data_IF_904209637085
#
_entry.id   IF_904209637085
#
_cell.length_a   1.000
_cell.length_b   1.000
_cell.length_c   1.000
_cell.angle_alpha   90.00
_cell.angle_beta   90.00
_cell.angle_gamma   90.00
#
_symmetry.space_group_name_H-M   'P 1'
#
loop_
_entity.id
_entity.type
_entity.pdbx_description
1 polymer ?
#
# COMPACT_ATOMS: atom_id res chain seq x y z
N UNK A 1 -47.63 34.10 10.14
CA UNK A 1 -46.36 33.26 10.36
C UNK A 1 -46.15 31.77 9.82
N UNK A 2 -45.82 31.09 8.75
CA UNK A 2 -45.68 29.93 8.25
C UNK A 2 -44.62 29.21 8.38
N UNK A 3 -44.72 27.74 9.38
CA UNK A 3 -44.02 27.39 10.00
C UNK A 3 -43.24 26.62 8.64
N UNK A 4 -42.43 26.43 8.61
CA UNK A 4 -41.63 25.52 7.33
C UNK A 4 -41.38 23.82 8.39
N UNK A 5 -41.94 22.90 7.62
CA UNK A 5 -41.09 21.78 8.39
C UNK A 5 -39.79 21.33 7.53
N UNK A 6 -38.94 21.22 8.22
CA UNK A 6 -37.97 20.82 7.45
C UNK A 6 -37.90 19.72 6.82
N UNK A 7 -37.86 19.67 5.56
CA UNK A 7 -37.99 18.03 4.68
C UNK A 7 -36.44 17.00 5.49
N UNK A 8 -37.07 15.82 5.54
CA UNK A 8 -36.16 15.05 6.44
C UNK A 8 -34.99 14.61 4.84
N UNK A 9 -34.42 15.15 5.58
CA UNK A 9 -32.86 14.66 4.67
C UNK A 9 -32.74 12.57 4.59
N UNK A 10 -32.54 12.26 3.47
CA UNK A 10 -32.64 10.58 3.18
C UNK A 10 -31.53 9.97 3.62
N UNK A 11 -31.13 9.25 4.86
CA UNK A 11 -30.09 8.82 4.80
C UNK A 11 -29.74 8.33 3.81
N UNK A 12 -28.35 8.41 3.99
CA UNK A 12 -27.62 7.85 2.71
C UNK A 12 -27.26 6.14 3.33
N UNK A 13 -28.14 5.63 2.16
CA UNK A 13 -27.90 3.85 2.70
C UNK A 13 -27.18 3.03 1.40
N UNK A 14 -25.56 2.65 1.77
CA UNK A 14 -24.86 2.02 0.49
C UNK A 14 -25.53 0.88 0.18
N UNK A 15 -25.42 0.32 -0.68
CA UNK A 15 -25.63 -1.00 -1.51
C UNK A 15 -24.61 -1.64 -1.09
N UNK A 16 -24.82 -2.93 -1.34
CA UNK A 16 -24.03 -4.41 -1.02
C UNK A 16 -22.78 -4.05 -1.76
N UNK A 17 -22.79 -3.84 -3.17
CA UNK A 17 -21.77 -3.46 -3.83
C UNK A 17 -20.67 -2.39 -3.52
N UNK A 18 -21.23 -1.33 -2.80
CA UNK A 18 -20.65 -0.12 -2.33
C UNK A 18 -19.78 -0.51 -0.82
N UNK A 19 -20.69 -1.47 -0.31
CA UNK A 19 -20.09 -2.11 0.87
C UNK A 19 -18.93 -2.81 0.84
N UNK A 20 -18.90 -4.34 0.08
CA UNK A 20 -18.17 -4.75 -0.09
C UNK A 20 -16.62 -4.36 -1.00
N UNK A 21 -17.17 -3.13 -1.62
CA UNK A 21 -16.24 -2.35 -2.71
C UNK A 21 -15.08 -1.67 -1.09
N UNK A 22 -15.78 -1.15 -0.14
CA UNK A 22 -15.41 -0.33 1.05
C UNK A 22 -14.35 -1.68 1.88
N UNK A 23 -14.67 -2.64 2.13
CA UNK A 23 -14.13 -3.73 2.84
C UNK A 23 -13.30 -4.24 2.35
N UNK A 24 -13.15 -4.09 0.68
CA UNK A 24 -11.59 -4.85 0.40
C UNK A 24 -11.09 -3.73 0.36
N UNK A 25 -11.18 -2.34 0.06
CA UNK A 25 -10.17 -1.26 0.70
C UNK A 25 -9.52 -1.09 1.77
N UNK A 26 -10.10 -1.70 2.91
CA UNK A 26 -10.02 -1.82 4.35
C UNK A 26 -9.00 -3.00 4.46
N UNK A 27 -9.44 -4.30 3.83
CA UNK A 27 -8.12 -5.13 3.75
C UNK A 27 -6.79 -4.80 3.21
N UNK A 28 -6.93 -4.64 1.80
CA UNK A 28 -5.67 -4.05 1.34
C UNK A 28 -5.00 -2.93 1.38
N UNK A 29 -5.78 -2.01 2.66
CA UNK A 29 -4.94 -1.15 3.86
C UNK A 29 -4.33 -2.23 4.47
N UNK A 30 -5.07 -2.36 5.29
CA UNK A 30 -4.52 -3.48 6.37
C UNK A 30 -3.09 -4.20 5.83
N UNK A 31 -3.38 -5.06 4.99
CA UNK A 31 -1.88 -5.69 4.50
C UNK A 31 -1.13 -4.83 4.18
N UNK A 32 -1.53 -4.11 3.18
CA UNK A 32 -0.46 -2.88 2.88
C UNK A 32 0.49 -2.77 4.07
N UNK A 33 -0.10 -2.25 5.42
CA UNK A 33 0.57 -2.00 6.59
C UNK A 33 0.87 -2.57 7.35
N UNK A 34 0.63 -3.74 7.46
CA UNK A 34 1.24 -5.18 8.08
C UNK A 34 2.71 -5.74 7.16
N UNK A 35 2.85 -5.41 5.69
CA UNK A 35 3.72 -5.73 5.09
C UNK A 35 5.10 -4.48 4.62
N UNK A 36 4.53 -3.42 5.22
CA UNK A 36 5.63 -2.91 4.93
C UNK A 36 6.37 -2.18 5.77
N UNK A 37 6.52 -2.49 7.37
CA UNK A 37 7.40 -2.37 7.79
C UNK A 37 8.58 -3.95 7.91
N UNK A 38 7.82 -4.72 7.42
CA UNK A 38 8.90 -5.88 7.44
C UNK A 38 9.58 -5.66 5.76
N UNK A 39 8.68 -5.05 5.17
CA UNK A 39 9.79 -4.76 3.87
C UNK A 39 10.98 -3.79 4.06
N UNK A 40 10.20 -2.84 4.69
CA UNK A 40 11.19 -1.67 5.00
C UNK A 40 12.25 -1.95 5.62
N UNK A 41 12.21 -2.78 6.67
CA UNK A 41 13.01 -3.61 7.75
C UNK A 41 14.62 -4.07 6.83
N UNK A 42 14.00 -5.09 6.12
CA UNK A 42 15.24 -5.35 5.85
C UNK A 42 16.07 -5.06 4.65
N UNK A 43 14.90 -3.91 3.44
CA UNK A 43 15.97 -3.12 2.96
C UNK A 43 16.38 -2.06 3.33
N UNK A 44 16.51 -1.25 4.65
CA UNK A 44 17.14 -0.51 4.98
C UNK A 44 18.13 -1.73 5.46
N UNK A 45 18.28 -2.70 6.03
CA UNK A 45 19.65 -3.60 6.71
C UNK A 45 20.46 -4.02 5.75
N UNK A 46 19.82 -4.40 4.12
CA UNK A 46 20.78 -4.67 3.01
C UNK A 46 21.85 -2.72 2.75
N UNK A 47 20.92 -2.26 2.62
CA UNK A 47 21.53 -0.61 2.35
C UNK A 47 22.64 -0.65 3.20
N UNK A 48 22.48 -0.17 4.22
CA UNK A 48 23.48 -0.20 5.48
C UNK A 48 24.53 -1.27 5.70
N UNK A 49 24.54 -2.29 5.01
CA UNK A 49 25.52 -3.05 5.04
C UNK A 49 26.57 -2.89 3.71
N UNK A 50 25.37 -2.35 2.65
CA UNK A 50 26.30 -2.31 1.68
C UNK A 50 26.75 -1.72 1.39
N UNK A 51 26.75 -0.15 1.93
CA UNK A 51 26.61 1.08 2.01
C UNK A 51 27.27 1.46 0.47
N UNK A 52 25.75 1.37 -0.54
CA UNK A 52 26.31 1.51 -1.70
C UNK A 52 26.05 3.32 -1.95
N UNK A 53 27.26 3.36 -3.04
CA UNK A 53 27.54 4.81 -4.02
C UNK A 53 26.42 4.66 -5.13
N UNK A 54 25.87 6.10 -4.48
CA UNK A 54 25.18 6.42 -6.34
C UNK A 54 25.83 6.20 -7.57
N UNK A 55 25.22 6.04 -8.58
CA UNK A 55 25.99 5.68 -9.91
C UNK A 55 26.60 6.73 -10.13
N UNK A 56 27.60 6.41 -11.31
CA UNK A 56 28.52 7.44 -11.92
C UNK A 56 27.10 8.33 -13.10
N UNK A 57 26.30 7.44 -13.30
CA UNK A 57 25.03 8.11 -14.37
C UNK A 57 24.42 9.39 -13.45
N UNK A 58 24.42 8.98 -12.30
CA UNK A 58 23.79 10.84 -11.13
C UNK A 58 25.29 11.36 -10.94
N UNK A 59 26.21 11.60 -11.73
CA UNK A 59 27.24 12.66 -10.91
C UNK A 59 26.90 13.92 -10.66
N UNK A 60 26.23 14.42 -12.12
CA UNK A 60 25.35 15.94 -12.11
C UNK A 60 24.54 16.29 -11.10
N UNK A 61 24.11 15.41 -10.88
CA UNK A 61 22.77 15.90 -10.07
C UNK A 61 22.80 16.54 -8.20
N UNK A 62 22.63 17.64 -8.03
CA UNK A 62 22.56 18.33 -7.02
C UNK A 62 22.06 17.23 -5.90
N UNK A 63 22.90 17.26 -4.73
CA UNK A 63 22.20 16.81 -3.41
C UNK A 63 21.90 15.24 -3.45
N UNK A 64 23.00 14.39 -4.21
CA UNK A 64 22.80 13.00 -3.95
C UNK A 64 23.42 12.95 -2.77
N UNK A 65 22.84 11.58 -1.99
CA UNK A 65 23.78 11.20 -0.64
C UNK A 65 25.09 10.43 -1.30
N UNK A 66 25.90 10.27 -0.28
CA UNK A 66 26.96 10.23 -0.46
C UNK A 66 26.91 8.34 -0.63
N UNK A 67 26.13 8.15 0.72
CA UNK A 67 25.80 6.67 0.62
C UNK A 67 23.92 6.51 0.55
N UNK A 68 23.34 5.43 -0.16
CA UNK A 68 22.34 5.31 -0.53
C UNK A 68 21.74 4.45 0.60
N UNK A 69 20.89 5.05 0.98
CA UNK A 69 20.61 4.41 2.91
C UNK A 69 19.18 4.60 2.97
N UNK A 70 18.35 5.35 2.59
CA UNK A 70 17.16 5.01 2.19
C UNK A 70 16.22 4.06 1.04
N UNK A 71 15.16 3.23 1.35
CA UNK A 71 15.12 2.36 0.56
C UNK A 71 14.36 3.15 -0.92
N UNK A 72 13.86 4.44 -0.87
CA UNK A 72 13.22 5.46 -1.12
C UNK A 72 14.18 5.95 -2.32
N UNK A 73 15.32 5.81 -2.29
CA UNK A 73 16.35 6.11 -3.20
C UNK A 73 17.30 5.01 -3.94
N UNK A 74 16.96 4.20 -3.81
CA UNK A 74 17.10 2.76 -4.64
C UNK A 74 17.89 3.23 -6.06
N UNK A 75 16.93 3.72 -6.66
CA UNK A 75 16.86 4.29 -8.68
C UNK A 75 18.13 5.18 -8.43
N UNK A 76 19.14 5.68 -7.47
CA UNK A 76 20.34 5.93 -7.68
C UNK A 76 21.54 4.70 -7.84
N UNK A 77 21.34 3.67 -7.70
CA UNK A 77 22.04 2.30 -7.58
C UNK A 77 21.94 2.11 -8.92
N UNK A 78 23.64 1.48 -9.23
CA UNK A 78 24.20 1.16 -10.33
C UNK A 78 23.97 -0.31 -11.06
N UNK A 79 23.34 -0.92 -12.11
CA UNK A 79 23.07 -1.92 -12.61
C UNK A 79 24.03 -3.26 -11.83
N UNK A 80 25.12 -2.79 -11.17
CA UNK A 80 25.86 -4.02 -10.55
C UNK A 80 24.83 -3.78 -9.23
N UNK A 81 25.17 -2.87 -8.37
CA UNK A 81 25.09 -3.11 -6.97
C UNK A 81 23.34 -3.26 -7.15
N UNK A 82 22.28 -2.55 -7.91
CA UNK A 82 21.12 -3.14 -8.14
C UNK A 82 20.71 -4.44 -8.53
N UNK A 83 21.90 -5.32 -8.73
CA UNK A 83 21.50 -7.09 -9.06
C UNK A 83 21.92 -7.40 -7.68
N UNK A 84 22.93 -6.89 -6.87
CA UNK A 84 23.27 -7.31 -5.09
C UNK A 84 22.02 -6.84 -4.50
N UNK A 85 21.43 -5.86 -4.41
CA UNK A 85 20.44 -5.13 -3.54
C UNK A 85 18.97 -6.13 -3.77
N UNK A 86 18.60 -6.22 -4.83
CA UNK A 86 17.37 -7.10 -5.58
C UNK A 86 18.03 -8.78 -4.81
N UNK A 87 18.92 -9.28 -5.42
CA UNK A 87 18.99 -10.74 -4.75
C UNK A 87 19.07 -10.94 -2.95
N UNK A 88 19.58 -10.05 -2.50
CA UNK A 88 19.24 -10.05 -1.01
C UNK A 88 17.86 -9.97 -0.84
N UNK A 89 17.11 -8.43 -1.18
CA UNK A 89 15.89 -8.15 -0.56
C UNK A 89 14.91 -9.41 -0.91
N UNK A 90 15.08 -10.06 -2.49
CA UNK A 90 14.27 -11.91 -2.65
C UNK A 90 14.63 -12.74 -1.32
N UNK A 91 15.89 -13.16 -1.23
CA UNK A 91 16.34 -13.61 -0.31
C UNK A 91 15.90 -13.59 1.20
N UNK A 92 15.68 -12.51 1.70
CA UNK A 92 15.38 -11.75 3.05
C UNK A 92 13.70 -12.15 3.07
N UNK A 93 12.71 -11.63 2.03
CA UNK A 93 11.82 -12.16 1.13
C UNK A 93 11.17 -13.39 1.19
N UNK A 94 12.22 -14.81 1.17
CA UNK A 94 11.63 -15.23 0.94
C UNK A 94 11.95 -16.20 2.28
N UNK A 95 12.72 -15.93 3.02
CA UNK A 95 13.50 -15.96 4.68
C UNK A 95 11.92 -15.48 5.48
N UNK A 96 11.48 -14.77 5.37
CA UNK A 96 10.28 -14.14 5.90
C UNK A 96 8.89 -14.88 5.65
N UNK A 97 8.99 -15.69 4.54
CA UNK A 97 7.91 -16.45 3.78
C UNK A 97 6.80 -15.19 3.65
N UNK A 98 7.29 -13.86 2.45
CA UNK A 98 6.16 -13.09 2.20
C UNK A 98 5.87 -14.04 1.13
N UNK A 99 4.70 -14.02 0.85
CA UNK A 99 4.17 -14.35 -0.62
C UNK A 99 3.88 -13.51 -1.51
N UNK A 100 4.42 -13.49 -2.77
CA UNK A 100 3.91 -12.79 -4.30
C UNK A 100 3.78 -13.61 -5.34
N UNK A 101 2.86 -12.70 -6.21
CA UNK A 101 2.88 -13.68 -7.63
C UNK A 101 3.71 -13.81 -8.00
N UNK A 102 4.74 -13.13 -8.88
CA UNK A 102 5.85 -13.42 -9.14
C UNK A 102 7.33 -13.30 -8.29
N UNK A 103 8.35 -13.94 -8.66
CA UNK A 103 9.53 -14.38 -7.77
C UNK A 103 10.26 -12.85 -7.78
N UNK A 104 10.17 -12.27 -8.64
CA UNK A 104 11.06 -10.79 -9.25
C UNK A 104 10.16 -9.80 -8.65
N UNK A 105 8.87 -9.77 -7.92
CA UNK A 105 8.16 -9.32 -7.36
C UNK A 105 8.29 -8.55 -5.57
N UNK A 106 8.42 -7.48 -5.70
CA UNK A 106 8.35 -6.88 -4.75
C UNK A 106 6.79 -7.04 -3.41
N UNK A 107 7.06 -7.37 -2.62
CA UNK A 107 5.66 -7.89 -1.44
C UNK A 107 5.17 -6.33 -1.86
N UNK A 108 5.61 -5.54 -0.96
CA UNK A 108 5.35 -4.20 -0.59
C UNK A 108 4.55 -3.90 -2.06
N UNK A 109 5.25 -3.69 -3.00
CA UNK A 109 4.39 -2.91 -4.22
C UNK A 109 3.33 -3.58 -4.79
N UNK A 110 3.38 -5.13 -4.43
CA UNK A 110 2.19 -5.79 -4.76
C UNK A 110 0.83 -5.35 -3.96
N UNK A 111 1.26 -5.49 -2.73
CA UNK A 111 0.19 -4.59 -1.71
C UNK A 111 -0.24 -3.13 -2.30
N UNK A 112 0.49 -2.53 -2.30
CA UNK A 112 0.56 -0.94 -3.33
C UNK A 112 -0.52 -1.17 -4.03
N UNK A 113 0.21 -2.36 -4.95
CA UNK A 113 -1.12 -2.41 -6.17
C UNK A 113 -2.57 -2.72 -5.85
N UNK A 114 -2.88 -4.05 -5.00
CA UNK A 114 -3.88 -4.82 -4.60
C UNK A 114 -4.61 -2.99 -4.07
N UNK A 115 -4.10 -2.15 -3.37
CA UNK A 115 -4.78 -0.74 -2.63
C UNK A 115 -5.63 -0.18 -3.76
N UNK A 116 -4.39 0.26 -4.86
CA UNK A 116 -4.82 0.85 -5.34
C UNK A 116 -6.23 0.63 -6.48
N UNK A 117 -6.09 -0.98 -6.53
CA UNK A 117 -7.07 -1.45 -7.38
C UNK A 117 -8.08 -1.50 -6.76
N UNK A 118 -8.29 -1.70 -5.89
CA UNK A 118 -9.42 -1.64 -4.54
C UNK A 118 -10.17 -0.21 -4.28
N UNK A 119 -9.12 0.76 -4.41
CA UNK A 119 -9.59 2.18 -4.75
C UNK A 119 -10.49 2.37 -5.50
N UNK A 120 -9.76 2.35 -6.79
CA UNK A 120 -10.03 2.40 -7.95
C UNK A 120 -11.54 1.49 -8.41
N UNK A 121 -11.99 0.35 -7.59
CA UNK A 121 -12.69 -0.16 -7.55
C UNK A 121 -14.31 0.70 -6.50
N UNK A 122 -14.03 0.27 -5.98
CA UNK A 122 -14.90 1.47 -4.84
C UNK A 122 -15.24 2.61 -5.34
N UNK A 123 -14.45 3.54 -5.85
CA UNK A 123 -14.58 4.73 -6.69
C UNK A 123 -15.66 4.15 -7.76
N UNK A 124 -15.53 3.32 -9.02
CA UNK A 124 -16.33 2.95 -9.75
C UNK A 124 -17.83 3.06 -9.00
N UNK A 125 -17.89 2.34 -8.40
CA UNK A 125 -19.39 2.13 -7.42
C UNK A 125 -20.22 3.41 -7.35
N UNK A 126 -19.13 4.36 -7.03
CA UNK A 126 -20.16 5.73 -6.46
C UNK A 126 -20.13 6.56 -7.85
N UNK A 127 -19.55 6.23 -9.03
CA UNK A 127 -20.39 6.86 -10.20
C UNK A 127 -21.73 6.86 -10.54
N UNK A 128 -22.45 6.16 -9.97
CA UNK A 128 -23.61 6.48 -10.35
C UNK A 128 -24.73 7.14 -9.23
N UNK A 129 -23.70 6.94 -8.68
CA UNK A 129 -24.47 7.86 -7.40
C UNK A 129 -24.86 9.09 -7.30
N UNK A 130 -25.60 9.98 -8.44
CA UNK A 130 -25.72 11.17 -8.05
C UNK A 130 -24.99 12.44 -7.07
N UNK A 131 -25.12 11.92 -5.61
CA UNK A 131 -24.33 12.87 -4.99
C UNK A 131 -22.83 12.70 -4.44
N UNK A 132 -22.79 11.63 -4.69
CA UNK A 132 -20.85 10.68 -4.66
C UNK A 132 -20.30 10.49 -5.94
N UNK A 133 -20.85 11.07 -7.32
CA UNK A 133 -20.14 11.22 -8.67
C UNK A 133 -19.08 11.78 -8.67
N UNK A 134 -19.15 13.60 -7.70
CA UNK A 134 -18.20 14.72 -7.80
C UNK A 134 -16.96 14.06 -7.25
N UNK A 135 -16.64 13.30 -6.23
CA UNK A 135 -16.13 12.22 -5.10
C UNK A 135 -15.72 11.18 -6.44
N UNK A 136 -16.09 10.22 -6.43
CA UNK A 136 -15.65 9.60 -7.87
C UNK A 136 -14.88 10.36 -8.78
N UNK A 137 -15.40 11.15 -9.43
CA UNK A 137 -14.37 12.25 -10.48
C UNK A 137 -13.46 12.47 -9.45
N UNK A 138 -13.04 13.10 -8.67
CA UNK A 138 -12.26 13.64 -7.69
C UNK A 138 -10.57 12.78 -7.61
N UNK A 139 -10.37 11.85 -8.09
CA UNK A 139 -9.51 10.67 -8.10
C UNK A 139 -8.06 11.31 -9.04
N UNK A 140 -8.73 11.87 -10.24
CA UNK A 140 -7.79 12.19 -11.61
C UNK A 140 -7.54 14.13 -11.24
N UNK A 141 -7.75 14.60 -9.84
CA UNK A 141 -7.05 16.03 -9.32
C UNK A 141 -6.31 15.90 -8.69
N UNK A 142 -5.42 17.09 -9.26
CA UNK A 142 -3.83 16.90 -8.59
C UNK A 142 -4.01 17.56 -7.26
N UNK A 143 -3.40 17.47 -6.62
CA UNK A 143 -3.14 17.75 -4.88
C UNK A 143 -3.57 17.13 -3.91
N UNK A 144 -3.59 15.59 -4.07
CA UNK A 144 -3.85 14.77 -2.76
C UNK A 144 -5.45 14.58 -2.33
N UNK A 145 -6.38 15.43 -3.44
CA UNK A 145 -7.88 15.27 -3.86
C UNK A 145 -8.62 13.85 -3.84
N UNK A 146 -7.68 13.20 -4.39
CA UNK A 146 -7.94 11.60 -4.62
C UNK A 146 -8.02 10.86 -3.50
N UNK A 147 -6.78 11.06 -2.38
CA UNK A 147 -7.04 10.21 -1.31
C UNK A 147 -8.00 10.62 -0.23
N UNK A 148 -8.42 12.03 -0.09
CA UNK A 148 -9.42 12.89 0.79
C UNK A 148 -10.25 12.15 0.21
N UNK A 149 -10.88 11.99 -1.24
CA UNK A 149 -12.12 11.30 -1.50
C UNK A 149 -12.39 9.97 -1.25
N UNK A 150 -10.74 9.28 -1.56
CA UNK A 150 -11.13 7.93 -0.87
C UNK A 150 -11.88 7.64 0.94
N UNK A 151 -11.07 8.47 1.37
CA UNK A 151 -11.13 8.31 3.08
C UNK A 151 -12.33 9.12 3.55
N UNK A 152 -12.82 10.01 2.86
CA UNK A 152 -14.33 10.56 3.00
C UNK A 152 -15.63 9.88 3.03
N UNK A 153 -15.18 7.89 1.42
CA UNK A 153 -16.10 7.50 1.48
C UNK A 153 -15.82 6.22 2.18
N UNK A 154 -15.02 5.81 2.60
CA UNK A 154 -14.55 4.82 3.53
C UNK A 154 -15.25 5.50 4.62
N UNK A 155 -14.96 6.79 5.29
CA UNK A 155 -15.80 7.01 6.85
C UNK A 155 -17.33 7.04 6.26
N UNK A 156 -17.92 7.46 5.75
CA UNK A 156 -19.54 7.02 5.24
C UNK A 156 -19.81 5.87 5.36
N UNK A 157 -19.22 4.68 4.91
CA UNK A 157 -19.55 3.39 4.28
C UNK A 157 -18.81 2.61 5.29
N UNK A 158 -17.68 3.01 6.42
CA UNK A 158 -17.61 1.76 7.47
C UNK A 158 -18.33 1.40 8.39
N UNK A 159 -19.23 2.00 8.81
CA UNK A 159 -20.11 1.90 10.16
C UNK A 159 -21.27 0.75 9.06
N UNK A 160 -21.36 0.17 8.08
CA UNK A 160 -21.62 -0.79 7.41
C UNK A 160 -21.04 -1.58 7.09
N UNK A 161 -19.83 -2.04 7.20
CA UNK A 161 -18.76 -2.63 7.04
C UNK A 161 -18.95 -4.09 8.00
N UNK A 162 -18.43 -5.10 7.95
CA UNK A 162 -18.63 -6.43 8.89
C UNK A 162 -17.06 -5.58 9.85
N UNK A 163 -17.23 -6.11 10.84
CA UNK A 163 -16.22 -5.86 11.88
C UNK A 163 -14.71 -6.55 11.49
N UNK A 164 -14.61 -7.68 10.74
CA UNK A 164 -13.63 -8.13 10.45
C UNK A 164 -12.63 -7.73 9.12
N UNK A 165 -13.68 -7.07 8.72
CA UNK A 165 -13.09 -6.78 6.96
C UNK A 165 -11.77 -6.02 6.84
N UNK A 166 -11.27 -5.97 8.65
CA UNK A 166 -9.52 -5.39 8.44
C UNK A 166 -8.83 -6.29 8.84
N UNK A 167 -9.65 -7.51 9.30
CA UNK A 167 -8.76 -8.54 9.63
C UNK A 167 -8.27 -9.70 8.59
N UNK A 168 -9.04 -9.62 7.74
CA UNK A 168 -9.14 -10.69 6.79
C UNK A 168 -7.76 -11.39 6.07
N UNK A 169 -6.98 -10.44 6.01
CA UNK A 169 -5.90 -10.81 5.18
C UNK A 169 -4.42 -11.16 5.54
N UNK A 170 -4.76 -11.50 7.13
CA UNK A 170 -3.76 -12.02 8.23
C UNK A 170 -3.21 -13.29 7.91
N UNK A 171 -4.31 -14.30 6.89
CA UNK A 171 -4.27 -15.75 7.06
C UNK A 171 -3.09 -16.53 6.11
N UNK A 172 -2.65 -15.47 5.24
CA UNK A 172 -1.46 -16.60 4.27
C UNK A 172 -0.10 -16.09 4.73
N UNK A 173 0.03 -15.10 5.36
CA UNK A 173 1.19 -15.11 6.19
C UNK A 173 1.90 -16.26 7.25
N UNK A 174 1.14 -17.25 7.23
CA UNK A 174 1.47 -18.52 8.32
C UNK A 174 1.47 -19.52 7.59
N UNK A 175 2.34 -20.26 6.84
CA UNK A 175 2.79 -21.58 7.17
C UNK A 175 3.94 -21.71 8.04
N UNK A 176 3.53 -22.53 8.76
CA UNK A 176 4.10 -23.27 10.15
C UNK A 176 5.82 -23.63 9.56
N UNK A 177 6.90 -22.38 9.91
CA UNK A 177 7.93 -22.32 9.87
C UNK A 177 8.53 -21.14 11.10
N UNK A 178 8.78 -21.27 11.53
CA UNK A 178 9.40 -20.28 12.80
C UNK A 178 10.43 -19.59 12.13
N UNK A 179 9.89 -18.04 12.37
CA UNK A 179 10.56 -16.80 11.92
C UNK A 179 11.91 -17.25 12.62
N UNK A 180 12.98 -17.35 11.77
CA UNK A 180 14.36 -17.52 11.82
C UNK A 180 14.88 -15.62 12.53
N UNK A 181 15.45 -15.55 13.47
CA UNK A 181 15.74 -13.93 13.79
C UNK A 181 16.41 -13.43 12.64
N UNK A 182 15.96 -12.50 12.02
CA UNK A 182 16.86 -11.18 10.81
C UNK A 182 18.02 -11.28 11.01
N UNK A 183 18.43 -11.58 11.80
CA UNK A 183 20.04 -11.26 11.74
C UNK A 183 20.83 -12.48 11.64
N UNK A 184 20.49 -13.86 11.55
CA UNK A 184 20.83 -15.17 11.64
C UNK A 184 20.94 -15.67 9.87
N UNK A 185 20.09 -14.62 9.01
CA UNK A 185 20.00 -15.01 7.77
C UNK A 185 20.58 -14.13 6.49
N UNK A 186 21.24 -13.46 7.22
CA UNK A 186 21.98 -12.20 6.54
C UNK A 186 23.57 -12.71 6.84
N UNK A 187 23.80 -13.83 7.42
CA UNK A 187 25.03 -14.45 7.82
C UNK A 187 26.36 -15.35 6.61
N UNK A 188 27.48 -14.88 5.86
CA UNK A 188 27.48 -15.97 4.71
C UNK A 188 28.16 -16.84 5.28
#
# INVERSE_FOLDING_TARGET
MASQTPSSTSAFTPTDRQIRAAEAVLAANAHEQAVRPLVETYQRMILEQHQFKPSVTWDNCPGLPEVVLDPNEDHYLGPEDMAVYMAECHAARDALGLVVSSPDHCPLLEARSKRIDAENALLATMVDTPRLAPLAKARLLPGGKGKQAIATLLSAISPFCRADASKTVAFDLARPGTPQPLESALEP
#
